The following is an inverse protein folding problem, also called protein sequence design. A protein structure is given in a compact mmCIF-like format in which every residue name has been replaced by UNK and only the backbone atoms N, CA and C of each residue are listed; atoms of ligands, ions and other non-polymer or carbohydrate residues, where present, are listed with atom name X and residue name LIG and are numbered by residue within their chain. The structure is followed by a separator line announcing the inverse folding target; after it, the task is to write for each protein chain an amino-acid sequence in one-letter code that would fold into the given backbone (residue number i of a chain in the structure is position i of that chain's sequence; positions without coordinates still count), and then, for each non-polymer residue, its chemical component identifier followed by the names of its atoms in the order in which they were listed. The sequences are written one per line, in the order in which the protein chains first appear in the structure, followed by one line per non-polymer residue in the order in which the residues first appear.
data_IF_405789215860
#
_entry.id   IF_405789215860
#
_cell.length_a   1.000
_cell.length_b   1.000
_cell.length_c   1.000
_cell.angle_alpha   90.00
_cell.angle_beta   90.00
_cell.angle_gamma   90.00
#
_symmetry.space_group_name_H-M   'P 1'
#
loop_
_entity.id
_entity.type
_entity.pdbx_description
1 polymer ?
#
# COMPACT_ATOMS: atom_id res chain seq x y z
N UNK A 1 2.39 -5.92 -15.11
CA UNK A 1 3.11 -4.68 -14.98
C UNK A 1 2.70 -3.52 -14.10
N UNK A 2 1.79 -3.11 -14.70
CA UNK A 2 0.90 -2.22 -14.21
C UNK A 2 0.77 -1.89 -12.50
N UNK A 3 0.40 -3.00 -12.28
CA UNK A 3 -0.19 -3.43 -10.78
C UNK A 3 1.19 -3.55 -9.85
N UNK A 4 2.44 -4.15 -10.23
CA UNK A 4 3.62 -4.06 -9.75
C UNK A 4 3.98 -2.38 -9.78
N UNK A 5 3.84 -1.36 -10.48
CA UNK A 5 4.72 -0.36 -10.36
C UNK A 5 3.97 1.04 -9.16
N UNK A 6 2.08 0.12 -9.67
CA UNK A 6 1.15 1.22 -8.57
C UNK A 6 1.59 0.86 -7.21
N UNK A 7 2.00 -0.34 -6.89
CA UNK A 7 2.11 -0.69 -5.77
C UNK A 7 3.58 -0.29 -5.09
N UNK A 8 4.56 -0.03 -6.08
CA UNK A 8 6.28 0.78 -5.68
C UNK A 8 5.43 2.12 -5.54
N UNK A 9 4.49 2.90 -6.32
CA UNK A 9 4.67 4.07 -6.46
C UNK A 9 3.64 4.52 -4.91
N UNK A 10 2.77 3.67 -4.57
CA UNK A 10 2.46 3.68 -3.09
C UNK A 10 3.55 3.65 -1.70
N UNK A 11 4.32 2.56 -2.21
CA UNK A 11 5.46 2.68 -0.85
C UNK A 11 6.30 3.84 -1.00
N UNK A 12 6.82 3.93 -2.00
CA UNK A 12 7.75 5.45 -2.12
C UNK A 12 7.37 6.48 -1.83
N UNK A 13 5.98 6.86 -2.26
CA UNK A 13 5.37 8.11 -1.74
C UNK A 13 5.20 7.92 -0.19
N UNK A 14 5.03 7.15 0.16
CA UNK A 14 4.56 6.66 1.64
C UNK A 14 5.80 6.63 2.28
N UNK A 15 7.00 5.86 2.29
CA UNK A 15 8.47 6.41 2.78
C UNK A 15 9.57 6.99 2.22
N UNK A 16 9.24 7.78 1.31
CA UNK A 16 9.90 8.94 0.98
C UNK A 16 10.16 10.31 1.40
N UNK A 17 10.96 11.25 2.39
CA UNK A 17 10.26 12.84 2.76
C UNK A 17 9.95 13.27 2.05
N UNK A 18 10.38 13.33 0.63
CA UNK A 18 9.83 14.23 -0.89
C UNK A 18 8.35 13.58 -1.42
N UNK A 19 8.20 12.55 -1.17
CA UNK A 19 7.11 11.57 -1.40
C UNK A 19 7.17 11.20 -3.01
N UNK A 20 6.13 12.07 -3.90
CA UNK A 20 5.82 12.54 -4.79
C UNK A 20 6.79 13.15 -5.68
N UNK A 21 7.44 13.93 -5.13
CA UNK A 21 8.38 15.03 -5.46
C UNK A 21 10.45 14.25 -5.60
N UNK A 22 10.31 13.05 -5.02
CA UNK A 22 11.49 11.91 -4.94
C UNK A 22 11.90 11.25 -6.06
N UNK A 23 13.35 11.05 -6.86
CA UNK A 23 13.88 10.76 -7.66
C UNK A 23 12.95 9.44 -7.89
N UNK A 24 12.99 8.24 -6.89
CA UNK A 24 12.06 7.11 -7.63
C UNK A 24 10.76 7.73 -7.57
N UNK A 25 10.09 8.13 -7.22
CA UNK A 25 8.96 8.59 -7.92
C UNK A 25 8.64 8.64 -9.09
N UNK A 26 9.21 9.60 -9.44
CA UNK A 26 9.75 10.41 -11.29
C UNK A 26 9.92 9.19 -12.06
N UNK A 27 10.97 8.28 -11.52
CA UNK A 27 11.20 7.27 -12.72
C UNK A 27 10.32 6.07 -12.76
N UNK A 28 9.44 5.61 -11.48
CA UNK A 28 8.20 5.17 -11.51
C UNK A 28 7.15 5.75 -12.33
N UNK A 29 6.83 6.72 -12.46
CA UNK A 29 6.38 7.38 -13.48
C UNK A 29 6.38 7.49 -14.69
N UNK A 30 7.31 7.55 -15.06
CA UNK A 30 7.97 7.10 -16.53
C UNK A 30 8.27 5.70 -17.02
N UNK A 31 7.86 5.22 -16.17
CA UNK A 31 8.07 3.32 -16.56
C UNK A 31 6.63 3.04 -16.55
N UNK A 32 5.63 3.70 -16.47
CA UNK A 32 4.06 3.49 -15.96
C UNK A 32 4.16 4.53 -17.35
N UNK A 33 4.41 4.94 -17.81
CA UNK A 33 4.00 5.85 -19.13
C UNK A 33 4.37 4.66 -20.30
N UNK A 34 5.91 4.20 -20.72
CA UNK A 34 5.85 3.10 -21.03
C UNK A 34 5.25 1.66 -21.11
N UNK A 35 5.09 1.33 -19.92
CA UNK A 35 4.08 0.32 -19.80
C UNK A 35 2.22 0.63 -20.33
N UNK A 36 1.95 2.11 -20.48
CA UNK A 36 0.46 2.24 -20.89
C UNK A 36 0.66 2.22 -22.65
N UNK A 37 1.87 2.71 -23.05
CA UNK A 37 2.31 3.32 -24.02
C UNK A 37 2.76 1.26 -25.77
N UNK A 38 3.25 0.57 -24.21
CA UNK A 38 3.75 -0.44 -25.16
C UNK A 38 2.93 -1.10 -26.88
N UNK A 39 1.61 -1.18 -26.67
CA UNK A 39 1.03 -1.05 -27.88
C UNK A 39 1.38 -0.67 -28.93
N UNK A 40 1.89 1.02 -29.01
CA UNK A 40 2.00 1.70 -29.81
C UNK A 40 3.80 1.87 -30.25
N UNK A 41 4.29 1.87 -29.03
CA UNK A 41 5.77 1.58 -29.56
C UNK A 41 6.68 0.47 -29.25
N UNK A 42 6.11 -1.01 -28.61
CA UNK A 42 6.54 -1.75 -28.95
C UNK A 42 8.36 -1.95 -27.51
N UNK A 43 7.90 -1.01 -27.08
CA UNK A 43 9.45 -0.43 -25.92
C UNK A 43 8.76 -1.09 -24.65
N UNK A 44 9.36 -2.13 -24.17
CA UNK A 44 8.79 -2.71 -22.49
C UNK A 44 9.25 -1.93 -21.37
N UNK A 45 7.89 -1.38 -20.82
CA UNK A 45 8.41 -0.63 -19.37
C UNK A 45 9.61 -1.59 -18.07
N UNK A 46 10.58 -1.59 -18.16
CA UNK A 46 11.81 -2.24 -17.04
C UNK A 46 11.63 -1.53 -15.45
N UNK A 47 11.03 -2.28 -14.51
CA UNK A 47 11.32 -1.75 -13.08
C UNK A 47 13.31 -1.66 -13.05
N UNK A 48 13.89 -0.93 -12.59
CA UNK A 48 15.07 -0.99 -11.90
C UNK A 48 15.34 -1.49 -10.74
N UNK A 49 16.44 -2.35 -10.40
CA UNK A 49 16.30 -3.23 -9.40
C UNK A 49 16.04 -2.10 -7.95
N UNK A 50 16.77 -1.16 -8.13
CA UNK A 50 16.76 -0.26 -6.73
C UNK A 50 15.68 0.50 -6.88
N UNK A 51 14.14 0.12 -7.67
CA UNK A 51 12.90 0.51 -7.69
C UNK A 51 11.89 -0.44 -6.93
N UNK A 52 12.91 -1.86 -6.90
CA UNK A 52 12.15 -2.84 -6.41
C UNK A 52 11.60 -2.88 -4.90
N UNK A 53 10.18 -2.95 -4.54
CA UNK A 53 10.01 -2.77 -3.24
C UNK A 53 10.48 -4.19 -2.64
N UNK A 54 11.37 -3.63 -1.33
CA UNK A 54 11.55 -4.92 0.15
C UNK A 54 10.98 -5.02 0.86
N UNK A 55 10.13 -4.00 1.27
CA UNK A 55 9.11 -3.97 2.54
C UNK A 55 8.19 -2.87 2.00
N UNK A 56 6.59 -3.60 2.80
CA UNK A 56 5.56 -2.55 2.17
C UNK A 56 4.91 -1.79 3.37
N UNK A 57 4.09 -1.16 3.34
CA UNK A 57 3.04 -0.19 5.05
C UNK A 57 2.11 -1.31 5.45
N UNK A 58 2.39 -1.01 6.22
CA UNK A 58 1.38 -2.02 6.88
C UNK A 58 -0.65 -1.87 6.53
N UNK A 59 -0.69 -0.77 6.07
CA UNK A 59 -2.09 -0.63 5.44
C UNK A 59 -2.55 -1.41 4.45
N UNK A 60 -1.24 -2.07 3.63
CA UNK A 60 -0.92 -2.67 2.15
C UNK A 60 -1.52 -4.14 2.55
N UNK A 61 -1.50 -4.93 3.79
CA UNK A 61 -1.72 -5.79 4.48
C UNK A 61 -1.14 -7.09 3.35
N UNK A 62 0.12 -7.26 3.32
CA UNK A 62 0.85 -7.88 2.66
C UNK A 62 1.34 -9.03 3.78
N UNK A 63 0.40 -10.01 4.75
CA UNK A 63 1.58 -10.78 5.06
C UNK A 63 2.36 -11.90 4.90
N UNK A 64 2.59 -12.04 3.91
CA UNK A 64 3.35 -13.09 3.23
C UNK A 64 5.05 -12.13 2.50
N UNK A 65 4.81 -10.82 3.01
CA UNK A 65 5.87 -9.62 2.90
C UNK A 65 6.54 -8.94 4.07
N UNK A 66 7.79 -8.54 4.27
CA UNK A 66 7.65 -7.55 5.24
C UNK A 66 7.17 -6.10 5.66
N UNK A 67 7.00 -6.51 6.63
CA UNK A 67 5.92 -4.94 6.69
C UNK A 67 6.53 -3.60 7.90
N UNK A 68 6.18 -2.69 7.36
CA UNK A 68 6.50 -1.29 8.45
C UNK A 68 5.40 -0.76 8.48
N UNK A 69 5.58 -0.01 9.83
CA UNK A 69 4.60 1.17 10.55
C UNK A 69 4.66 2.02 9.70
N UNK A 70 3.69 2.53 8.83
CA UNK A 70 2.66 4.17 8.17
C UNK A 70 2.87 4.87 9.32
N UNK A 71 3.76 6.36 9.46
CA UNK A 71 3.58 6.83 9.95
C UNK A 71 2.49 8.50 9.68
N UNK A 72 2.78 8.19 8.64
CA UNK A 72 1.81 8.80 7.20
C UNK A 72 0.43 8.60 7.69
N UNK A 73 -0.76 10.05 7.33
CA UNK A 73 -2.21 9.97 7.71
C UNK A 73 -3.24 8.34 7.38
N UNK A 74 -2.49 7.94 6.13
CA UNK A 74 -3.34 6.73 5.20
C UNK A 74 -3.00 5.87 6.75
N UNK A 75 -1.41 5.36 7.16
CA UNK A 75 -1.25 4.66 8.32
C UNK A 75 -2.00 5.06 8.74
N UNK A 76 -2.42 5.96 10.01
CA UNK A 76 -2.73 6.04 11.73
C UNK A 76 -4.61 5.98 11.37
N UNK A 77 -5.18 5.94 10.45
CA UNK A 77 -6.17 5.91 9.81
C UNK A 77 -6.77 4.74 9.47
N UNK A 78 -5.49 3.85 9.04
CA UNK A 78 -5.86 2.02 9.09
C UNK A 78 -5.75 1.45 10.14
N UNK A 79 -4.88 2.05 11.12
CA UNK A 79 -5.23 1.60 12.59
C UNK A 79 -6.30 2.26 13.37
N UNK A 80 -6.74 3.28 13.29
CA UNK A 80 -7.75 3.73 13.79
C UNK A 80 -9.10 2.65 13.76
N UNK A 81 -9.70 2.74 12.43
CA UNK A 81 -10.21 2.13 11.82
C UNK A 81 -10.19 0.17 12.07
N UNK A 82 -9.03 -0.34 12.28
CA UNK A 82 -8.69 -1.87 12.52
C UNK A 82 -8.83 -1.57 13.50
N UNK A 83 -8.57 -1.15 14.66
CA UNK A 83 -8.83 -1.12 16.71
C UNK A 83 -10.53 -1.01 16.61
N UNK A 84 -11.44 0.01 15.74
CA UNK A 84 -12.59 -0.08 15.82
C UNK A 84 -13.09 -1.16 15.15
N UNK A 85 -12.75 -2.31 13.95
CA UNK A 85 -13.41 -3.33 13.98
C UNK A 85 -13.53 -4.47 14.92
N UNK A 86 -12.37 -4.37 15.22
CA UNK A 86 -12.45 -5.41 16.18
C UNK A 86 -13.34 -5.42 17.24
N UNK A 87 -13.53 -3.68 18.12
CA UNK A 87 -13.82 -3.57 19.44
C UNK A 87 -15.78 -3.84 18.96
N UNK A 88 -16.35 -3.32 17.59
CA UNK A 88 -17.22 -4.22 16.89
C UNK A 88 -17.69 -5.36 16.75
N UNK A 89 -17.19 -6.28 16.76
CA UNK A 89 -17.11 -7.39 16.63
C UNK A 89 -17.03 -8.33 17.96
N UNK A 90 -17.01 -7.43 19.48
CA UNK A 90 -16.73 -7.88 20.42
C UNK A 90 -18.18 -7.31 21.42
N UNK A 91 -18.82 -6.33 20.67
CA UNK A 91 -20.42 -5.52 21.08
C UNK A 91 -21.60 -6.45 19.59
N UNK A 92 -21.78 -7.67 20.07
CA UNK A 92 -22.91 -8.07 19.64
C UNK A 92 -23.27 -9.59 20.82
N UNK A 93 -23.57 -9.66 21.88
CA UNK A 93 -25.17 -9.71 22.47
C UNK A 93 -25.30 -9.41 23.82
N UNK A 94 -26.08 -8.10 23.95
CA UNK A 94 -27.13 -8.20 24.92
C UNK A 94 -28.55 -8.86 24.88
N UNK A 95 -28.38 -9.64 26.09
CA UNK A 95 -29.15 -10.38 26.63
C UNK A 95 -29.97 -11.95 26.33
N UNK A 96 -29.93 -12.99 26.89
CA UNK A 96 -31.27 -13.63 27.53
C UNK A 96 -30.03 -14.33 28.83
N UNK A 97 -30.90 -13.65 29.82
CA UNK A 97 -30.80 -14.22 31.10
C UNK A 97 -31.95 -15.45 31.34
N UNK A 98 -32.08 -16.32 31.33
CA UNK A 98 -33.30 -17.02 31.82
C UNK A 98 -32.51 -18.23 33.23
N UNK A 99 -32.70 -17.69 34.32
CA UNK A 99 -32.77 -18.53 35.35
C UNK A 99 -34.23 -19.66 35.58
N UNK A 100 -33.91 -20.21 35.32
CA UNK A 100 -35.15 -21.94 35.89
C UNK A 100 -34.71 -22.78 35.95
#
# INVERSE_FOLDING_TARGET
MTAIIANAHTVFADKEPLKAMSEPWVELAHQFSFAVNFNKTGVPAVIPPHLHVKEYPDFMEKPDKPTYQSHNVIGKLFREVKDTVLHTSCVKSPGVCMTS
#
